data_IF_100003426604
#
_entry.id   IF_100003426604
#
_cell.length_a   1.000
_cell.length_b   1.000
_cell.length_c   1.000
_cell.angle_alpha   90.00
_cell.angle_beta   90.00
_cell.angle_gamma   90.00
#
_symmetry.space_group_name_H-M   'P 1'
#
loop_
_entity.id
_entity.type
_entity.pdbx_description
1 polymer ?
#
# COMPACT_ATOMS: atom_id res chain seq x y z
N UNK A 1 -68.81 -29.04 26.99
CA UNK A 1 -67.26 -29.98 26.34
C UNK A 1 -66.55 -28.19 26.93
N UNK A 2 -65.93 -28.05 27.79
CA UNK A 2 -64.94 -27.05 28.41
C UNK A 2 -65.36 -25.29 28.77
N UNK A 3 -65.29 -24.60 29.41
CA UNK A 3 -64.64 -24.08 30.60
C UNK A 3 -63.91 -22.79 30.18
N UNK A 4 -64.70 -21.56 29.89
CA UNK A 4 -64.47 -20.28 31.77
C UNK A 4 -62.74 -20.14 31.86
N UNK A 5 -62.55 -19.13 31.66
CA UNK A 5 -62.09 -18.42 32.92
C UNK A 5 -61.41 -16.67 31.81
N UNK A 6 -62.17 -16.08 32.43
CA UNK A 6 -60.93 -14.72 32.64
C UNK A 6 -60.30 -13.81 32.18
N UNK A 7 -60.67 -12.23 31.93
CA UNK A 7 -61.39 -11.49 32.59
C UNK A 7 -60.27 -9.96 32.87
N UNK A 8 -60.30 -8.78 32.41
CA UNK A 8 -60.32 -7.79 33.18
C UNK A 8 -58.70 -7.69 33.85
N UNK A 9 -58.58 -6.42 33.42
CA UNK A 9 -58.92 -4.70 33.52
C UNK A 9 -58.30 -4.11 34.57
N UNK A 10 -57.52 -2.89 34.57
CA UNK A 10 -57.09 -1.60 35.26
C UNK A 10 -56.17 -1.89 36.09
N UNK A 11 -54.69 -0.76 35.61
CA UNK A 11 -54.88 0.89 35.71
C UNK A 11 -54.87 1.23 37.09
N UNK A 12 -53.45 1.38 37.63
CA UNK A 12 -53.28 2.58 38.45
C UNK A 12 -52.43 3.03 39.41
N UNK A 13 -51.39 3.92 39.56
CA UNK A 13 -50.67 4.55 40.04
C UNK A 13 -49.51 4.09 41.39
N UNK A 14 -48.26 4.14 41.44
CA UNK A 14 -47.36 5.50 42.50
C UNK A 14 -45.98 5.42 42.64
N UNK A 15 -45.31 6.35 42.65
CA UNK A 15 -44.12 6.57 43.01
C UNK A 15 -43.13 6.26 43.91
N UNK A 16 -41.96 6.88 43.59
CA UNK A 16 -40.77 7.10 44.67
C UNK A 16 -39.86 5.36 44.89
N UNK A 17 -39.15 5.68 44.00
CA UNK A 17 -37.53 5.38 44.93
C UNK A 17 -36.32 5.32 44.10
N UNK A 18 -35.46 6.47 44.63
CA UNK A 18 -34.06 6.53 44.09
C UNK A 18 -33.41 5.66 44.63
N UNK A 19 -32.92 5.00 43.18
CA UNK A 19 -31.39 4.43 43.95
C UNK A 19 -30.79 4.18 42.55
N UNK A 20 -29.65 5.32 42.79
CA UNK A 20 -28.31 5.19 41.88
C UNK A 20 -27.84 3.52 41.23
N UNK A 21 -28.12 3.86 39.98
CA UNK A 21 -26.84 2.86 39.27
C UNK A 21 -26.12 4.26 38.70
N UNK A 22 -25.49 5.20 38.95
CA UNK A 22 -23.89 5.72 38.37
C UNK A 22 -23.65 3.92 38.33
N UNK A 23 -23.73 3.70 36.86
CA UNK A 23 -22.45 3.18 36.25
C UNK A 23 -21.68 3.72 36.10
N UNK A 24 -20.43 3.73 37.00
CA UNK A 24 -19.17 4.52 36.61
C UNK A 24 -19.11 4.75 35.21
N UNK A 25 -18.85 5.76 34.78
CA UNK A 25 -18.43 6.39 33.54
C UNK A 25 -17.29 6.08 33.75
N UNK A 26 -16.81 5.20 34.41
CA UNK A 26 -15.04 4.90 34.45
C UNK A 26 -15.30 3.41 33.27
N UNK A 27 -15.83 4.23 31.97
CA UNK A 27 -15.93 3.74 30.85
C UNK A 27 -14.22 3.50 30.24
N UNK A 28 -13.72 1.95 30.87
CA UNK A 28 -12.30 2.32 29.93
C UNK A 28 -11.57 3.74 29.54
N UNK A 29 -11.10 4.37 30.72
CA UNK A 29 -9.73 5.12 30.28
C UNK A 29 -8.76 4.21 29.85
N UNK A 30 -8.38 3.88 28.60
CA UNK A 30 -7.36 3.66 28.07
C UNK A 30 -6.88 5.01 28.18
N UNK A 31 -6.11 5.86 28.24
CA UNK A 31 -5.40 6.81 28.28
C UNK A 31 -5.33 7.63 26.91
N UNK A 32 -6.50 8.31 26.16
CA UNK A 32 -6.35 8.62 24.82
C UNK A 32 -5.28 9.48 24.66
N UNK A 33 -4.04 9.21 23.51
CA UNK A 33 -3.01 10.15 22.92
C UNK A 33 -3.84 11.47 23.32
N UNK A 34 -3.05 12.48 24.10
CA UNK A 34 -3.31 13.42 23.39
C UNK A 34 -2.44 14.28 22.71
N UNK A 35 -3.43 15.29 21.54
CA UNK A 35 -2.12 16.11 20.41
C UNK A 35 -0.69 16.23 21.30
N UNK A 36 -0.88 16.86 22.27
CA UNK A 36 1.07 17.13 22.80
C UNK A 36 1.43 16.05 23.08
N UNK A 37 1.14 14.87 23.70
CA UNK A 37 1.76 12.90 23.80
C UNK A 37 1.95 12.71 22.62
N UNK A 38 1.52 12.98 21.11
CA UNK A 38 1.49 12.57 20.07
C UNK A 38 2.59 13.26 19.46
N UNK A 39 2.74 14.58 19.72
CA UNK A 39 3.97 15.72 19.37
C UNK A 39 5.38 15.49 19.89
N UNK A 40 5.47 15.00 21.24
CA UNK A 40 6.44 14.11 21.97
C UNK A 40 6.67 12.56 20.68
N UNK A 41 5.87 11.69 21.45
CA UNK A 41 6.16 10.50 20.50
C UNK A 41 6.86 10.35 19.32
N UNK A 42 6.24 11.54 18.04
CA UNK A 42 6.68 11.91 17.07
C UNK A 42 8.12 12.13 16.77
N UNK A 43 8.40 13.38 17.61
CA UNK A 43 10.12 13.71 17.80
C UNK A 43 10.89 13.09 18.20
N UNK A 44 10.60 11.91 19.44
CA UNK A 44 11.42 11.00 19.55
C UNK A 44 11.43 10.16 18.69
N UNK A 45 10.48 9.57 17.47
CA UNK A 45 10.87 8.80 16.42
C UNK A 45 12.57 9.00 15.59
N UNK A 46 13.13 9.81 15.77
CA UNK A 46 14.06 10.52 14.73
C UNK A 46 15.17 10.11 15.74
N UNK A 47 15.12 9.70 16.71
CA UNK A 47 15.94 9.22 17.73
C UNK A 47 15.83 7.53 18.30
N UNK A 48 15.27 6.79 17.56
CA UNK A 48 14.52 5.65 18.12
C UNK A 48 14.98 4.98 16.74
N UNK A 49 15.89 3.42 16.97
CA UNK A 49 16.13 2.28 15.95
C UNK A 49 14.52 1.81 16.14
N UNK A 50 13.55 1.15 17.01
CA UNK A 50 12.64 1.08 16.87
C UNK A 50 11.48 1.93 17.60
N UNK A 51 10.48 2.17 16.54
CA UNK A 51 9.40 2.42 17.08
C UNK A 51 8.28 2.40 16.70
N UNK A 52 7.85 1.02 16.67
CA UNK A 52 6.85 0.37 16.62
C UNK A 52 5.55 0.14 17.43
N UNK A 53 6.01 0.77 18.66
CA UNK A 53 5.13 0.93 20.29
C UNK A 53 4.28 2.22 19.02
N UNK A 54 5.30 3.30 19.01
CA UNK A 54 4.18 4.82 18.89
C UNK A 54 3.52 4.37 17.70
N UNK A 55 3.92 3.59 16.68
CA UNK A 55 3.15 3.58 15.16
C UNK A 55 2.35 2.44 15.55
N UNK A 56 1.74 1.42 16.18
CA UNK A 56 1.04 1.03 16.90
C UNK A 56 -0.08 2.09 17.39
N UNK A 57 0.00 2.74 18.04
CA UNK A 57 -0.66 3.27 19.20
C UNK A 57 -1.17 4.80 18.26
N UNK A 58 -0.44 5.29 17.64
CA UNK A 58 -0.88 6.36 16.63
C UNK A 58 -1.74 6.06 15.42
N UNK A 59 -1.66 4.80 14.98
CA UNK A 59 -2.46 4.05 14.53
C UNK A 59 -3.74 4.14 14.97
N UNK A 60 -3.99 3.82 16.04
CA UNK A 60 -5.52 3.88 16.75
C UNK A 60 -5.80 5.16 17.08
N UNK A 61 -4.90 5.96 17.49
CA UNK A 61 -5.66 7.33 18.00
C UNK A 61 -6.59 8.14 17.16
N UNK A 62 -7.27 9.50 18.15
CA UNK A 62 -8.05 10.08 18.01
C UNK A 62 -7.97 10.81 16.94
N UNK A 63 -9.06 11.20 15.84
CA UNK A 63 -9.23 12.55 14.80
C UNK A 63 -8.47 13.43 15.46
N UNK A 64 -8.45 13.87 16.42
CA UNK A 64 -7.30 15.29 17.14
C UNK A 64 -5.48 14.93 16.91
N UNK A 65 -4.98 14.00 17.39
CA UNK A 65 -4.10 13.51 16.63
C UNK A 65 -3.44 13.24 15.50
N UNK A 66 -4.66 12.89 14.87
CA UNK A 66 -4.50 12.89 13.21
C UNK A 66 -4.41 13.66 12.35
N UNK A 67 -5.12 14.88 13.33
CA UNK A 67 -4.60 16.48 12.63
C UNK A 67 -3.16 16.45 12.89
N UNK A 68 -2.52 16.59 14.24
CA UNK A 68 -1.26 16.46 14.39
C UNK A 68 -0.35 15.77 13.23
N UNK A 69 -0.57 14.51 13.15
CA UNK A 69 0.31 13.53 11.87
C UNK A 69 0.07 14.37 11.04
N UNK A 70 -1.17 15.03 10.38
CA UNK A 70 -0.99 15.95 9.30
C UNK A 70 -0.13 17.39 9.70
N UNK A 71 -0.28 18.04 10.31
CA UNK A 71 0.38 18.95 10.53
C UNK A 71 1.55 18.78 10.34
N UNK A 72 2.43 18.07 10.95
CA UNK A 72 4.14 17.25 10.92
C UNK A 72 4.55 16.79 10.06
N UNK A 73 3.45 15.66 9.12
CA UNK A 73 3.72 15.83 7.63
C UNK A 73 3.95 16.80 6.84
N UNK A 74 3.68 17.92 6.79
CA UNK A 74 3.62 19.06 5.94
C UNK A 74 4.56 20.18 6.28
N UNK A 75 4.92 19.90 7.78
CA UNK A 75 6.03 20.95 8.54
C UNK A 75 7.13 20.90 7.50
N UNK A 76 7.61 21.97 6.80
CA UNK A 76 8.95 21.54 6.08
C UNK A 76 9.91 22.00 7.14
N UNK A 77 9.96 22.19 7.91
CA UNK A 77 11.08 22.67 9.30
C UNK A 77 10.95 21.24 10.42
N UNK A 78 10.09 20.34 9.81
CA UNK A 78 10.09 19.24 10.50
C UNK A 78 11.60 18.22 10.06
N UNK A 79 11.89 17.43 10.92
CA UNK A 79 12.91 16.26 10.32
C UNK A 79 12.15 15.29 9.37
N UNK A 80 12.70 14.38 8.65
CA UNK A 80 12.28 13.95 7.90
C UNK A 80 11.61 12.78 7.71
N UNK A 81 12.46 12.34 8.85
CA UNK A 81 11.97 10.73 9.92
C UNK A 81 11.04 11.18 10.35
N UNK A 82 10.04 12.23 11.49
CA UNK A 82 8.90 12.78 12.04
C UNK A 82 7.98 12.70 10.67
N UNK A 83 8.34 13.52 9.45
CA UNK A 83 7.48 13.66 8.35
C UNK A 83 6.89 11.98 7.38
N UNK A 84 8.18 11.50 7.29
CA UNK A 84 8.17 9.95 6.73
C UNK A 84 7.16 9.16 7.93
N UNK A 85 7.47 9.25 8.97
CA UNK A 85 6.76 8.15 10.26
C UNK A 85 5.28 9.14 10.22
N UNK A 86 5.08 10.15 10.11
CA UNK A 86 3.24 10.99 9.63
C UNK A 86 2.81 10.17 9.04
N UNK A 87 3.63 9.93 7.53
CA UNK A 87 3.09 9.40 6.00
C UNK A 87 2.82 8.05 6.54
N UNK A 88 3.56 7.29 6.75
CA UNK A 88 3.20 6.16 6.73
C UNK A 88 2.22 5.27 8.16
N UNK A 89 2.16 6.23 9.00
CA UNK A 89 1.31 6.20 10.08
C UNK A 89 -0.79 6.21 9.36
N UNK A 90 -0.69 7.36 9.09
CA UNK A 90 -1.78 8.07 8.38
C UNK A 90 -2.11 7.07 7.12
N UNK A 91 -1.21 6.35 6.14
CA UNK A 91 -1.47 5.44 5.56
C UNK A 91 -2.49 3.82 6.12
N UNK A 92 -1.69 3.83 7.45
CA UNK A 92 -2.63 2.43 8.27
C UNK A 92 -3.65 3.16 8.93
N UNK A 93 -3.95 4.42 8.87
CA UNK A 93 -4.96 4.84 9.54
C UNK A 93 -6.35 4.84 8.78
N UNK A 94 -6.15 5.05 7.03
CA UNK A 94 -7.23 4.55 5.95
C UNK A 94 -8.18 5.77 6.17
N UNK A 95 -8.12 6.95 6.47
CA UNK A 95 -9.04 8.29 6.68
C UNK A 95 -9.56 8.37 5.41
N UNK A 96 -10.20 9.53 4.66
CA UNK A 96 -10.53 10.26 4.18
C UNK A 96 -9.29 11.60 3.96
N UNK A 97 -9.32 11.82 5.23
CA UNK A 97 -8.31 13.49 5.57
C UNK A 97 -6.95 12.59 5.64
N UNK A 98 -6.34 11.70 5.83
CA UNK A 98 -5.46 11.10 6.12
C UNK A 98 -5.23 10.46 4.48
N UNK A 99 -5.74 10.40 3.25
CA UNK A 99 -5.26 9.94 1.90
C UNK A 99 -5.25 11.46 1.42
N UNK A 100 -6.19 12.61 1.73
CA UNK A 100 -5.85 14.08 0.62
C UNK A 100 -4.09 14.55 1.36
N UNK A 101 -4.00 14.38 2.61
CA UNK A 101 -2.87 14.51 2.96
C UNK A 101 -1.91 13.97 2.53
N UNK A 102 -1.86 12.88 2.33
CA UNK A 102 -0.79 11.95 1.64
C UNK A 102 -0.73 12.06 0.21
N UNK A 103 -1.52 12.98 -0.96
CA UNK A 103 -1.95 12.77 -2.04
C UNK A 103 -0.82 14.30 -2.26
N UNK A 104 -1.24 14.82 -1.01
CA UNK A 104 -0.12 16.42 -1.00
C UNK A 104 1.54 15.71 -0.87
N UNK A 105 1.25 14.79 0.09
CA UNK A 105 2.88 14.48 0.18
C UNK A 105 3.21 13.77 -0.62
N UNK A 106 2.99 13.32 -1.90
CA UNK A 106 3.59 12.65 -3.11
C UNK A 106 4.40 13.24 -3.87
N UNK A 107 3.87 14.59 -3.37
CA UNK A 107 4.78 15.87 -4.27
C UNK A 107 5.87 16.74 -4.09
N UNK A 108 5.37 16.34 -2.58
CA UNK A 108 6.65 16.69 -1.62
C UNK A 108 8.08 17.09 -2.35
N UNK A 109 8.99 18.09 -2.04
CA UNK A 109 10.36 18.28 -2.47
C UNK A 109 11.41 17.28 -1.91
N UNK A 110 11.10 16.66 -0.41
CA UNK A 110 12.13 15.30 -0.31
C UNK A 110 11.74 14.11 -0.58
N UNK A 111 12.49 13.48 -1.68
CA UNK A 111 12.17 12.28 -1.93
C UNK A 111 11.60 11.27 -1.32
N UNK A 112 12.37 11.14 0.50
CA UNK A 112 11.89 10.20 0.95
C UNK A 112 10.30 10.39 1.56
N UNK A 113 9.36 11.42 1.55
CA UNK A 113 8.43 11.85 2.05
C UNK A 113 7.38 11.50 0.95
N UNK A 114 7.63 11.84 -0.29
CA UNK A 114 7.10 11.05 -1.25
C UNK A 114 7.60 9.78 -1.55
N UNK A 115 8.26 9.09 -0.50
CA UNK A 115 8.38 7.69 -1.19
C UNK A 115 7.33 7.25 -0.08
N UNK A 116 7.17 7.23 1.11
CA UNK A 116 6.31 7.00 2.14
C UNK A 116 5.04 7.48 1.67
N UNK A 117 4.59 8.98 1.55
CA UNK A 117 3.32 9.55 0.63
C UNK A 117 2.87 7.90 -0.06
N UNK A 118 3.91 7.73 -1.18
CA UNK A 118 3.15 6.72 -2.18
C UNK A 118 2.90 5.17 -1.33
N UNK A 119 4.12 4.53 -0.86
CA UNK A 119 3.52 3.50 0.96
C UNK A 119 2.18 3.84 1.37
N UNK A 120 2.17 4.93 1.77
CA UNK A 120 0.80 5.32 2.59
C UNK A 120 -0.80 5.20 1.46
N UNK A 121 -0.63 5.46 0.35
CA UNK A 121 -1.43 5.61 -0.51
C UNK A 121 -1.45 4.12 -1.31
N UNK A 122 -0.61 3.18 -0.82
CA UNK A 122 -1.11 1.99 -1.26
C UNK A 122 -2.06 0.98 -0.37
N UNK A 123 -2.64 1.89 0.47
CA UNK A 123 -3.69 1.26 1.49
C UNK A 123 -5.42 1.49 0.74
N UNK A 124 -5.47 2.92 -0.17
CA UNK A 124 -6.69 3.85 -0.32
C UNK A 124 -6.84 2.95 -1.93
N UNK A 125 -8.13 2.58 -2.42
CA UNK A 125 -8.51 1.92 -3.51
C UNK A 125 -9.06 3.08 -4.46
N UNK A 126 -9.50 4.44 -4.21
CA UNK A 126 -10.17 5.32 -5.44
C UNK A 126 -9.17 5.97 -6.74
N UNK A 127 -9.61 6.13 -7.64
CA UNK A 127 -9.05 6.40 -8.66
C UNK A 127 -8.16 7.79 -8.53
N UNK A 128 -8.11 9.03 -7.99
CA UNK A 128 -7.27 9.77 -7.51
C UNK A 128 -5.80 9.19 -6.95
N UNK A 129 -5.92 8.60 -6.09
CA UNK A 129 -4.80 7.28 -5.11
C UNK A 129 -4.34 6.54 -6.38
N UNK A 130 -4.70 5.93 -7.31
CA UNK A 130 -3.95 5.19 -8.24
C UNK A 130 -3.48 6.17 -9.31
N UNK A 131 -3.67 7.24 -10.01
CA UNK A 131 -3.28 8.21 -10.55
C UNK A 131 -2.12 8.84 -9.92
N UNK A 132 -2.05 9.08 -8.97
CA UNK A 132 -0.63 9.38 -8.35
C UNK A 132 0.13 8.64 -7.70
N UNK A 133 -0.08 7.22 -7.60
CA UNK A 133 0.87 6.13 -7.48
C UNK A 133 1.63 6.07 -8.59
N UNK A 134 0.64 5.46 -10.00
CA UNK A 134 1.09 5.53 -11.19
C UNK A 134 2.05 6.44 -11.84
N UNK A 135 1.49 8.32 -11.27
CA UNK A 135 2.90 9.38 -11.57
C UNK A 135 4.24 8.97 -11.16
N UNK A 136 3.80 8.44 -9.76
CA UNK A 136 5.23 7.87 -8.99
C UNK A 136 6.40 6.92 -9.86
N UNK A 137 5.51 6.54 -10.91
CA UNK A 137 6.82 5.34 -11.65
C UNK A 137 7.58 5.94 -12.64
N UNK A 138 7.66 7.51 -12.89
CA UNK A 138 8.25 8.90 -13.20
C UNK A 138 9.49 9.32 -12.06
N UNK A 139 9.48 8.73 -11.31
CA UNK A 139 9.86 10.00 -10.30
C UNK A 139 11.29 10.16 -10.52
N UNK A 140 11.98 11.59 -10.13
CA UNK A 140 13.25 11.36 -10.12
C UNK A 140 14.04 10.78 -9.21
N UNK A 141 13.56 10.47 -8.21
CA UNK A 141 13.96 9.55 -7.44
C UNK A 141 14.02 7.74 -7.43
N UNK A 142 14.78 7.22 -7.89
CA UNK A 142 14.52 5.54 -7.83
C UNK A 142 13.79 4.86 -6.75
N UNK A 143 14.31 5.48 -5.63
CA UNK A 143 13.14 4.41 -4.44
C UNK A 143 12.07 5.07 -4.13
N UNK A 144 11.01 5.77 -5.06
CA UNK A 144 9.95 6.51 -5.34
C UNK A 144 9.49 5.68 -5.92
N UNK A 145 9.77 5.77 -7.28
CA UNK A 145 9.87 4.59 -8.55
C UNK A 145 9.78 3.33 -8.15
N UNK A 146 10.48 2.56 -7.30
CA UNK A 146 10.75 1.40 -6.80
C UNK A 146 8.97 1.21 -6.03
N UNK A 147 8.76 1.95 -4.76
CA UNK A 147 7.59 2.10 -4.17
C UNK A 147 6.41 2.12 -4.71
N UNK A 148 6.46 3.02 -6.11
CA UNK A 148 5.25 2.64 -6.72
C UNK A 148 5.07 1.58 -7.55
N UNK A 149 6.07 0.84 -8.08
CA UNK A 149 6.01 -0.83 -8.32
C UNK A 149 5.49 -1.63 -7.35
N UNK A 150 5.97 -1.34 -6.32
CA UNK A 150 5.56 -2.49 -5.12
C UNK A 150 4.11 -1.84 -5.01
N UNK A 151 3.92 -0.07 -5.26
CA UNK A 151 2.46 -0.53 -4.62
C UNK A 151 1.55 -1.00 -5.85
N UNK A 152 1.41 -0.67 -7.34
CA UNK A 152 0.94 -1.30 -7.95
C UNK A 152 0.26 -2.82 -8.14
N UNK A 153 1.86 -3.38 -7.50
CA UNK A 153 1.86 -4.96 -7.48
C UNK A 153 1.06 -5.50 -6.02
N UNK A 154 1.01 -4.95 -5.60
CA UNK A 154 0.23 -5.04 -3.64
C UNK A 154 -1.28 -4.91 -4.33
N UNK A 155 -1.35 -3.60 -5.25
CA UNK A 155 -2.81 -3.57 -5.45
C UNK A 155 -3.46 -4.08 -6.42
N UNK A 156 -2.78 -5.05 -7.43
CA UNK A 156 -3.35 -5.97 -8.66
C UNK A 156 -3.55 -4.89 -9.38
N UNK A 157 -3.14 -4.02 -9.82
CA UNK A 157 -3.29 -2.76 -10.60
C UNK A 157 -2.94 -3.33 -12.49
N UNK A 158 -3.40 -4.23 -12.90
CA UNK A 158 -3.50 -4.43 -13.86
C UNK A 158 -3.17 -3.39 -14.99
N UNK A 159 -3.99 -2.52 -14.89
CA UNK A 159 -4.44 -1.50 -15.99
C UNK A 159 -2.96 -0.95 -16.41
N UNK A 160 -2.30 -0.85 -15.19
CA UNK A 160 -0.65 -0.15 -15.06
C UNK A 160 0.39 -1.03 -16.07
N UNK A 161 -0.24 -2.03 -16.73
CA UNK A 161 1.01 -2.70 -17.52
C UNK A 161 1.73 -2.11 -18.47
N UNK A 162 0.93 -1.59 -19.09
CA UNK A 162 1.15 -0.69 -20.23
C UNK A 162 2.65 0.33 -19.66
N UNK A 163 2.30 0.93 -18.97
CA UNK A 163 2.90 2.18 -17.85
C UNK A 163 4.25 1.24 -17.18
N UNK A 164 3.82 0.12 -16.81
CA UNK A 164 4.95 -0.37 -16.47
C UNK A 164 6.25 -0.82 -17.63
N UNK A 165 5.60 -1.48 -18.35
CA UNK A 165 6.15 -1.58 -20.26
C UNK A 165 7.24 -0.41 -20.42
N UNK A 166 6.60 0.82 -20.42
CA UNK A 166 7.12 1.93 -20.65
C UNK A 166 8.33 1.92 -19.50
N UNK A 167 8.30 1.77 -18.80
CA UNK A 167 9.15 2.25 -17.16
C UNK A 167 10.40 1.47 -17.55
N UNK A 168 9.89 -0.19 -17.96
CA UNK A 168 10.79 -0.87 -18.28
C UNK A 168 12.38 -0.50 -18.58
N UNK A 169 11.73 0.15 -19.84
CA UNK A 169 12.65 0.69 -20.85
C UNK A 169 13.08 2.44 -20.92
N UNK A 170 12.58 2.87 -19.52
CA UNK A 170 12.85 4.08 -19.68
C UNK A 170 14.40 4.33 -19.82
N UNK A 171 15.00 5.79 -20.39
CA UNK A 171 16.43 6.52 -20.14
C UNK A 171 16.64 6.17 -18.18
N UNK A 172 15.47 6.96 -17.63
CA UNK A 172 16.30 7.19 -16.24
C UNK A 172 16.56 5.71 -15.23
N UNK A 173 16.03 4.57 -16.28
CA UNK A 173 15.89 3.37 -15.66
C UNK A 173 17.22 3.01 -16.37
N UNK A 174 18.32 3.33 -16.72
CA UNK A 174 20.03 3.26 -16.90
C UNK A 174 20.85 4.22 -16.75
N UNK A 175 21.87 3.73 -16.25
CA UNK A 175 23.17 4.88 -15.34
C UNK A 175 24.16 4.22 -16.03
N UNK A 176 24.79 5.42 -17.42
CA UNK A 176 25.95 4.70 -17.56
C UNK A 176 25.81 3.71 -19.02
N UNK A 177 24.17 3.90 -19.45
CA UNK A 177 24.41 2.59 -20.21
C UNK A 177 24.12 1.31 -19.78
N UNK A 178 23.98 1.26 -18.16
CA UNK A 178 24.01 -0.17 -17.39
C UNK A 178 22.31 -0.03 -17.02
N UNK A 179 21.71 -1.07 -16.55
CA UNK A 179 20.36 -1.09 -15.94
C UNK A 179 20.77 -0.37 -14.13
N UNK A 180 19.48 -0.09 -13.99
CA UNK A 180 19.36 0.26 -12.34
C UNK A 180 19.07 -1.35 -12.09
N UNK A 181 18.89 -1.07 -10.69
CA UNK A 181 17.91 -2.56 -10.59
C UNK A 181 16.53 -2.33 -9.99
N UNK A 182 15.45 -1.39 -10.36
CA UNK A 182 14.29 -1.52 -10.72
C UNK A 182 13.83 -2.08 -11.96
N UNK A 183 14.64 -2.51 -12.90
CA UNK A 183 14.12 -3.03 -13.83
C UNK A 183 13.99 -4.53 -13.80
N UNK A 184 14.45 -5.54 -13.09
CA UNK A 184 13.74 -6.62 -12.55
C UNK A 184 12.91 -6.44 -11.80
N UNK A 185 12.52 -5.81 -10.73
CA UNK A 185 11.66 -5.54 -9.81
C UNK A 185 10.23 -5.19 -10.70
N UNK A 186 10.60 -4.12 -12.09
CA UNK A 186 9.52 -4.26 -13.08
C UNK A 186 8.82 -5.53 -13.66
N UNK A 187 9.73 -6.21 -14.21
CA UNK A 187 9.93 -7.65 -14.61
C UNK A 187 9.33 -8.93 -13.88
N UNK A 188 9.61 -8.40 -12.37
CA UNK A 188 8.96 -9.29 -11.19
C UNK A 188 7.46 -8.93 -11.04
N UNK A 189 6.95 -7.75 -11.19
CA UNK A 189 5.27 -7.22 -11.47
C UNK A 189 4.66 -7.74 -12.06
N UNK A 190 5.07 -8.00 -13.45
CA UNK A 190 4.05 -8.34 -14.54
C UNK A 190 3.38 -9.64 -14.10
N UNK A 191 4.81 -10.69 -13.37
CA UNK A 191 4.54 -12.26 -13.09
C UNK A 191 3.33 -12.57 -11.90
N UNK A 192 3.83 -11.15 -10.79
CA UNK A 192 3.12 -10.95 -10.31
C UNK A 192 1.69 -10.15 -10.05
N UNK A 193 1.52 -9.79 -11.35
CA UNK A 193 0.01 -9.29 -11.57
C UNK A 193 -0.74 -10.16 -12.62
N UNK A 194 0.13 -11.18 -13.07
CA UNK A 194 -0.52 -12.35 -13.42
C UNK A 194 -1.37 -11.67 -15.03
N UNK A 195 -1.63 -10.68 -15.33
CA UNK A 195 -2.19 -10.14 -16.93
C UNK A 195 -1.46 -11.05 -18.20
N UNK A 196 -2.63 -11.71 -18.59
CA UNK A 196 -2.01 -12.24 -19.95
C UNK A 196 -1.30 -11.37 -20.63
N UNK A 197 -1.78 -10.02 -21.13
CA UNK A 197 -1.08 -8.90 -21.37
C UNK A 197 0.52 -8.63 -21.56
N UNK A 198 0.94 -9.33 -20.10
CA UNK A 198 2.13 -9.10 -19.84
C UNK A 198 3.16 -10.27 -20.46
N UNK A 199 2.49 -11.13 -21.66
CA UNK A 199 3.07 -12.67 -21.63
C UNK A 199 4.35 -11.84 -23.07
N UNK A 200 4.08 -11.37 -23.44
CA UNK A 200 4.64 -10.59 -24.71
C UNK A 200 5.39 -9.62 -24.79
N UNK A 201 5.70 -8.72 -23.10
CA UNK A 201 6.32 -7.94 -22.66
C UNK A 201 7.63 -9.11 -22.19
N UNK A 202 7.18 -9.83 -21.54
CA UNK A 202 7.74 -10.75 -20.91
C UNK A 202 9.33 -11.95 -21.69
N UNK A 203 8.22 -12.21 -23.03
CA UNK A 203 8.86 -12.52 -24.09
C UNK A 203 9.82 -11.39 -24.62
N UNK A 204 9.51 -10.68 -24.85
CA UNK A 204 10.73 -9.43 -25.15
C UNK A 204 11.93 -9.35 -24.03
N UNK A 205 11.45 -9.65 -22.98
CA UNK A 205 12.36 -9.08 -21.86
C UNK A 205 13.72 -10.60 -21.35
N UNK A 206 13.22 -11.71 -22.33
CA UNK A 206 14.06 -13.06 -22.24
C UNK A 206 15.19 -12.49 -23.51
N UNK A 207 15.24 -11.59 -24.00
CA UNK A 207 16.35 -11.07 -25.38
C UNK A 207 17.25 -9.93 -24.41
N UNK A 208 16.98 -9.36 -23.39
CA UNK A 208 17.44 -8.03 -22.56
C UNK A 208 18.69 -8.58 -23.03
N UNK A 209 19.99 -7.22 -22.43
CA UNK A 209 20.93 -7.14 -22.40
C UNK A 209 21.59 -7.49 -21.14
N UNK A 210 20.37 -7.43 -19.90
CA UNK A 210 20.83 -7.49 -18.20
C UNK A 210 20.59 -9.17 -18.16
N UNK A 211 21.75 -9.58 -17.72
CA UNK A 211 21.14 -11.07 -16.99
C UNK A 211 20.16 -10.95 -15.82
N UNK A 212 19.98 -10.18 -15.51
CA UNK A 212 18.98 -10.10 -14.15
C UNK A 212 17.72 -10.12 -14.53
N UNK A 213 17.16 -8.69 -15.62
CA UNK A 213 16.34 -9.22 -16.67
C UNK A 213 16.15 -10.30 -17.27
N UNK A 214 16.49 -11.04 -17.74
CA UNK A 214 16.67 -11.53 -18.20
C UNK A 214 16.15 -13.30 -17.36
N UNK A 215 16.75 -13.33 -16.08
CA UNK A 215 16.31 -14.54 -15.20
C UNK A 215 15.11 -14.00 -14.56
N UNK A 216 14.82 -12.66 -14.08
CA UNK A 216 13.60 -12.31 -13.96
C UNK A 216 12.87 -12.52 -15.00
N UNK A 217 12.77 -12.74 -15.97
CA UNK A 217 11.69 -12.72 -17.18
C UNK A 217 11.30 -13.86 -17.00
N UNK A 218 12.53 -15.35 -16.92
CA UNK A 218 12.21 -16.57 -16.57
C UNK A 218 11.18 -17.14 -15.41
N UNK A 219 11.61 -16.23 -14.48
CA UNK A 219 10.79 -16.53 -12.82
C UNK A 219 9.24 -16.16 -13.30
N UNK A 220 9.30 -15.01 -13.61
CA UNK A 220 8.01 -14.37 -14.06
C UNK A 220 7.08 -14.47 -15.16
N UNK A 221 7.61 -15.44 -15.97
CA UNK A 221 6.98 -16.07 -16.93
C UNK A 221 6.16 -17.51 -17.03
N UNK A 222 7.01 -17.72 -16.15
CA UNK A 222 6.70 -19.16 -15.13
C UNK A 222 5.43 -18.69 -13.97
N UNK A 223 5.71 -17.57 -13.38
CA UNK A 223 4.80 -16.89 -12.16
C UNK A 223 3.18 -16.70 -13.15
N UNK A 224 3.34 -15.99 -14.08
CA UNK A 224 2.30 -15.63 -14.81
C UNK A 224 1.47 -16.85 -15.15
N UNK A 225 2.36 -18.01 -16.17
CA UNK A 225 1.44 -19.71 -16.54
C UNK A 225 0.83 -19.97 -15.32
N UNK A 226 1.67 -20.26 -14.33
CA UNK A 226 0.65 -20.95 -13.08
C UNK A 226 -0.58 -19.89 -12.79
N UNK A 227 -0.16 -18.67 -12.84
CA UNK A 227 -1.65 -17.72 -12.62
C UNK A 227 -2.51 -18.05 -13.66
N UNK A 228 -2.48 -18.18 -14.71
CA UNK A 228 -3.33 -18.35 -15.97
C UNK A 228 -3.04 -19.64 -16.59
N UNK A 229 -2.75 -21.07 -15.49
CA UNK A 229 -3.25 -22.26 -15.69
C UNK A 229 -2.67 -22.92 -16.88
N UNK A 230 -1.49 -21.93 -17.57
CA UNK A 230 -1.03 -22.62 -18.62
C UNK A 230 -0.23 -23.71 -18.34
N UNK A 231 -0.16 -24.64 -19.40
CA UNK A 231 0.89 -25.67 -19.86
C UNK A 231 2.16 -24.18 -19.48
N UNK A 232 3.17 -24.98 -19.02
CA UNK A 232 4.65 -24.18 -19.39
C UNK A 232 5.63 -25.03 -19.28
N UNK A 233 7.16 -24.57 -19.88
CA UNK A 233 8.13 -25.41 -19.68
C UNK A 233 8.88 -25.09 -18.10
N UNK A 234 8.97 -26.58 -17.73
CA UNK A 234 9.68 -26.38 -15.98
C UNK A 234 10.74 -26.91 -15.83
N UNK A 235 11.55 -26.53 -15.64
CA UNK A 235 13.41 -26.51 -15.31
C UNK A 235 14.46 -26.99 -16.33
N UNK A 236 14.43 -26.11 -16.96
CA UNK A 236 15.57 -26.17 -18.11
C UNK A 236 16.63 -25.39 -17.97
N UNK A 237 17.80 -26.10 -18.49
CA UNK A 237 18.94 -25.04 -18.36
C UNK A 237 19.09 -24.15 -18.97
N UNK A 238 18.24 -23.94 -20.29
CA UNK A 238 18.25 -22.65 -21.01
C UNK A 238 16.90 -22.87 -21.03
N UNK A 239 16.50 -21.50 -19.82
CA UNK A 239 14.82 -21.24 -20.03
C UNK A 239 14.86 -19.86 -20.79
N UNK A 240 15.00 -19.39 -21.54
CA UNK A 240 14.95 -18.36 -22.60
C UNK A 240 14.19 -19.40 -23.59
N UNK A 241 15.39 -19.90 -24.32
CA UNK A 241 15.24 -20.93 -25.33
C UNK A 241 13.78 -22.08 -25.36
N UNK A 242 13.62 -22.28 -24.39
CA UNK A 242 12.54 -23.36 -23.52
C UNK A 242 11.25 -22.38 -23.84
N UNK A 243 11.03 -20.98 -23.23
CA UNK A 243 9.91 -20.23 -23.29
C UNK A 243 9.80 -20.01 -24.64
N UNK A 244 10.64 -19.25 -25.98
CA UNK A 244 10.83 -19.06 -27.10
C UNK A 244 9.90 -20.10 -28.23
N UNK A 245 10.69 -21.44 -27.77
CA UNK A 245 9.36 -22.79 -28.06
C UNK A 245 8.32 -23.05 -27.93
N UNK A 246 8.11 -22.95 -26.56
CA UNK A 246 6.15 -22.83 -26.44
C UNK A 246 5.73 -21.75 -26.99
N UNK A 247 6.49 -20.40 -27.13
CA UNK A 247 5.65 -19.36 -27.30
C UNK A 247 5.47 -19.46 -28.97
N UNK A 248 6.27 -20.05 -29.73
CA UNK A 248 6.18 -20.27 -31.05
C UNK A 248 4.85 -21.62 -31.38
N UNK A 249 5.03 -22.57 -30.24
CA UNK A 249 4.65 -23.90 -30.73
C UNK A 249 3.02 -23.50 -30.21
N UNK A 250 2.31 -22.05 -29.25
CA UNK A 250 1.28 -21.71 -29.31
C UNK A 250 0.29 -21.32 -30.22
N UNK A 251 1.46 -20.33 -30.79
CA UNK A 251 0.79 -19.55 -32.27
C UNK A 251 0.92 -19.76 -33.32
N UNK A 252 0.72 -21.19 -33.48
CA UNK A 252 0.35 -21.84 -34.74
C UNK A 252 -0.73 -22.62 -34.51
#
# INVERSE_FOLDING_TARGET
MTKIHKGFLRIFQALVFLFFVHVPLVQVMATSITPDKARVMIEEVAKKKDFSKEFKQLTKASPDVEKVLIEVLHATTKRWEERWFCAITLGKRKTETARKALLKAAQDQLFIVRQAAVQGLSYFDDLDTIKSIRHALGDTAMVVRSEAVDAITKRNDKDAISLLEKELYAKHNYQKGRSVWIRPQIVHAFGKLGDPEALSILMRSLKDKDEQVVEQSCKSLQTLAMKNQWEYPVHTKDCAAAWDRWYENRNK
#
